data_IF_582935386710
#
_entry.id   IF_582935386710
#
_cell.length_a   1.000
_cell.length_b   1.000
_cell.length_c   1.000
_cell.angle_alpha   90.00
_cell.angle_beta   90.00
_cell.angle_gamma   90.00
#
_symmetry.space_group_name_H-M   'P 1'
#
loop_
_entity.id
_entity.type
_entity.pdbx_description
1 polymer ?
#
# COMPACT_ATOMS: atom_id res chain seq x y z
N UNK A 1 -15.43 -14.10 -6.04
CA UNK A 1 -14.57 -14.38 -4.04
C UNK A 1 -14.13 -12.97 -3.67
N UNK A 2 -14.92 -12.26 -3.14
CA UNK A 2 -13.73 -10.80 -2.31
C UNK A 2 -12.48 -10.80 -2.05
N UNK A 3 -11.68 -10.44 -2.24
CA UNK A 3 -10.12 -10.81 -1.80
C UNK A 3 -9.90 -10.50 0.02
N UNK A 4 -11.12 -9.72 0.55
CA UNK A 4 -11.34 -9.71 2.13
C UNK A 4 -12.12 -11.19 2.41
N UNK A 5 -11.74 -11.29 4.30
CA UNK A 5 -12.96 -12.16 4.17
C UNK A 5 -13.27 -11.58 5.87
N UNK A 6 -14.58 -11.08 5.33
CA UNK A 6 -15.59 -10.49 6.27
C UNK A 6 -16.01 -11.72 7.48
N UNK A 7 -15.61 -11.67 8.67
CA UNK A 7 -16.41 -13.18 9.24
C UNK A 7 -17.81 -12.76 9.46
N UNK A 8 -18.61 -13.58 9.99
CA UNK A 8 -20.15 -13.95 10.28
C UNK A 8 -20.98 -12.97 11.40
N UNK A 9 -19.66 -12.26 12.39
CA UNK A 9 -19.88 -11.74 13.91
C UNK A 9 -19.65 -10.20 12.76
N UNK A 10 -19.02 -10.11 12.30
CA UNK A 10 -18.66 -8.50 11.37
C UNK A 10 -19.27 -8.20 10.37
N UNK A 11 -19.86 -9.35 9.65
CA UNK A 11 -20.73 -8.81 8.58
C UNK A 11 -22.09 -8.60 9.36
N UNK A 12 -22.69 -9.17 10.48
CA UNK A 12 -23.50 -8.85 11.06
C UNK A 12 -23.89 -7.43 11.70
N UNK A 13 -22.40 -6.84 12.00
CA UNK A 13 -22.41 -5.31 12.97
C UNK A 13 -22.23 -4.42 11.67
N UNK A 14 -21.74 -5.09 10.86
CA UNK A 14 -21.70 -3.78 9.55
C UNK A 14 -22.91 -3.49 9.17
N UNK A 15 -23.87 -4.47 9.08
CA UNK A 15 -25.66 -4.25 8.63
C UNK A 15 -25.95 -4.14 9.42
N UNK A 16 -25.70 -3.94 10.71
CA UNK A 16 -26.56 -2.91 11.90
C UNK A 16 -25.46 -1.47 11.72
N UNK A 17 -24.87 -1.56 11.32
CA UNK A 17 -24.12 0.06 11.40
C UNK A 17 -24.96 0.72 10.37
N UNK A 18 -25.00 -0.06 8.73
CA UNK A 18 -25.68 0.25 7.68
C UNK A 18 -26.81 0.71 7.71
N UNK A 19 -27.61 0.10 8.59
CA UNK A 19 -29.48 -0.29 8.93
C UNK A 19 -29.36 1.24 10.00
N UNK A 20 -28.26 2.24 10.32
CA UNK A 20 -28.80 3.29 11.15
C UNK A 20 -27.98 4.79 10.31
N UNK A 21 -27.60 4.71 9.03
CA UNK A 21 -26.85 5.44 8.30
C UNK A 21 -28.08 5.82 7.37
N UNK A 22 -27.89 7.09 6.84
CA UNK A 22 -28.87 7.81 5.91
C UNK A 22 -29.18 7.04 4.45
N UNK A 23 -30.12 7.18 4.32
CA UNK A 23 -30.76 6.34 2.82
C UNK A 23 -29.68 6.57 1.40
N UNK A 24 -29.08 7.30 1.60
CA UNK A 24 -27.93 7.42 0.72
C UNK A 24 -26.61 7.00 0.43
N UNK A 25 -26.82 6.18 2.00
CA UNK A 25 -26.01 5.10 2.18
C UNK A 25 -25.98 3.48 1.14
N UNK A 26 -25.43 3.35 0.33
CA UNK A 26 -25.32 2.32 -0.58
C UNK A 26 -24.84 0.83 -0.48
N UNK A 27 -23.57 0.78 0.82
CA UNK A 27 -23.25 -0.20 1.33
C UNK A 27 -21.70 0.46 1.78
N UNK A 28 -20.62 -0.66 1.95
CA UNK A 28 -19.55 -0.51 2.28
C UNK A 28 -18.57 -0.78 1.11
N UNK A 29 -17.52 0.11 1.68
CA UNK A 29 -16.86 0.22 0.79
C UNK A 29 -15.13 0.12 1.22
N UNK A 30 -14.20 -0.82 0.70
CA UNK A 30 -13.23 -1.11 1.37
C UNK A 30 -11.40 -0.40 0.66
N UNK A 31 -10.75 -0.29 1.08
CA UNK A 31 -9.71 0.61 0.11
C UNK A 31 -8.63 0.39 1.22
N UNK A 32 -6.91 0.39 0.43
CA UNK A 32 -5.99 0.47 1.32
C UNK A 32 -5.47 2.07 1.26
N UNK A 33 -5.54 2.95 1.80
CA UNK A 33 -4.71 3.97 1.63
C UNK A 33 -2.73 4.22 1.69
N UNK A 34 -2.76 5.11 1.09
CA UNK A 34 -1.47 4.83 0.28
C UNK A 34 -0.60 3.39 -0.05
N UNK A 35 -1.16 3.06 -0.50
CA UNK A 35 -0.78 1.22 -1.11
C UNK A 35 0.44 0.85 -1.13
N UNK A 36 1.53 -0.02 -0.50
CA UNK A 36 2.64 -0.17 -0.29
C UNK A 36 3.53 0.43 0.50
N UNK A 37 2.78 1.46 1.14
CA UNK A 37 3.78 2.16 1.56
C UNK A 37 4.06 1.81 3.33
N UNK A 38 4.89 2.41 3.84
CA UNK A 38 5.00 2.19 5.25
C UNK A 38 3.87 2.30 6.28
N UNK A 39 2.87 3.27 5.59
CA UNK A 39 1.90 4.44 5.96
C UNK A 39 0.85 3.90 5.56
N UNK A 40 0.74 2.27 5.13
CA UNK A 40 -0.29 2.14 4.46
C UNK A 40 -1.67 1.45 5.71
N UNK A 41 -2.75 1.80 5.38
CA UNK A 41 -3.85 1.53 6.37
C UNK A 41 -5.11 1.12 5.35
N UNK A 42 -5.95 -0.08 5.61
CA UNK A 42 -7.01 -0.66 5.28
C UNK A 42 -7.83 -0.30 6.12
N UNK A 43 -9.00 0.65 4.94
CA UNK A 43 -9.79 1.17 5.31
C UNK A 43 -11.00 0.91 4.91
N UNK A 44 -12.34 1.04 5.82
CA UNK A 44 -13.69 0.30 5.74
C UNK A 44 -14.49 1.62 5.98
N UNK A 45 -15.56 2.05 4.72
CA UNK A 45 -15.71 3.24 4.92
C UNK A 45 -17.40 2.81 4.23
N UNK A 46 -18.06 4.10 4.68
CA UNK A 46 -19.59 3.68 3.76
C UNK A 46 -19.26 4.09 2.33
N UNK A 47 -20.33 3.16 1.73
CA UNK A 47 -20.42 3.96 0.65
C UNK A 47 -21.88 4.41 -0.25
N UNK A 48 -21.38 6.05 -0.54
CA UNK A 48 -22.75 6.85 -1.04
C UNK A 48 -23.28 6.63 -2.31
N UNK A 49 -24.21 7.03 -2.56
CA UNK A 49 -24.87 6.93 -4.06
C UNK A 49 -24.29 8.14 -4.61
N UNK A 50 -23.55 9.02 -4.32
CA UNK A 50 -22.44 10.42 -5.31
C UNK A 50 -20.84 9.91 -5.13
N UNK A 51 -20.58 9.01 -4.65
CA UNK A 51 -19.40 8.46 -4.70
C UNK A 51 -18.93 7.85 -6.09
N UNK A 52 -17.78 7.73 -6.62
CA UNK A 52 -17.05 7.57 -7.49
C UNK A 52 -16.65 5.82 -7.10
N UNK A 53 -17.13 5.26 -7.74
CA UNK A 53 -17.29 3.39 -8.25
C UNK A 53 -16.34 3.04 -9.42
N UNK A 54 -15.90 4.04 -10.26
CA UNK A 54 -15.39 3.81 -11.34
C UNK A 54 -13.92 2.59 -11.13
N UNK A 55 -13.47 2.72 -9.85
CA UNK A 55 -12.09 2.10 -9.90
C UNK A 55 -12.68 0.77 -8.80
N UNK A 56 -13.95 0.41 -8.60
CA UNK A 56 -14.26 -0.30 -7.89
C UNK A 56 -14.88 -1.65 -7.90
N UNK A 57 -14.89 -2.65 -7.42
CA UNK A 57 -15.56 -4.03 -8.40
C UNK A 57 -16.37 -4.71 -6.77
N UNK A 58 -17.95 -4.66 -7.17
CA UNK A 58 -19.23 -4.52 -6.11
C UNK A 58 -19.20 -6.40 -6.30
N UNK A 59 -18.88 -6.85 -5.05
CA UNK A 59 -18.97 -8.27 -4.50
C UNK A 59 -20.04 -7.82 -3.34
N UNK A 60 -21.27 -9.04 -3.92
CA UNK A 60 -22.84 -9.42 -3.50
C UNK A 60 -22.46 -10.53 -2.55
N UNK A 61 -21.64 -11.22 -1.97
CA UNK A 61 -21.66 -12.57 -1.47
C UNK A 61 -21.72 -12.30 0.35
N UNK A 62 -22.10 -11.03 0.96
CA UNK A 62 -22.47 -10.38 2.29
C UNK A 62 -23.83 -10.48 2.53
N UNK A 63 -24.75 -9.40 3.24
CA UNK A 63 -25.82 -9.00 3.48
C UNK A 63 -25.61 -7.37 2.96
N UNK A 64 -24.84 -6.97 2.69
CA UNK A 64 -24.64 -5.67 2.13
C UNK A 64 -23.72 -5.58 1.17
N UNK A 65 -24.15 -4.57 0.14
CA UNK A 65 -23.04 -4.51 -0.92
C UNK A 65 -21.92 -4.18 -0.70
N UNK A 66 -20.83 -4.78 -1.10
CA UNK A 66 -19.39 -4.48 -0.35
C UNK A 66 -18.35 -4.17 -2.00
N UNK A 67 -17.75 -2.81 -1.45
CA UNK A 67 -17.22 -2.55 -2.88
C UNK A 67 -15.71 -2.46 -2.08
N UNK A 68 -14.84 -2.94 -3.39
CA UNK A 68 -13.77 -2.88 -3.22
C UNK A 68 -12.14 -2.44 -4.22
N UNK A 69 -11.95 -1.77 -4.12
CA UNK A 69 -11.09 -0.73 -4.78
C UNK A 69 -9.86 -1.34 -5.37
N UNK A 70 -9.80 -1.58 -6.73
CA UNK A 70 -9.31 -2.25 -7.77
C UNK A 70 -7.89 -2.53 -7.61
N UNK A 71 -7.02 -1.31 -7.67
CA UNK A 71 -5.31 -1.17 -6.95
C UNK A 71 -5.63 -1.91 -5.58
N UNK A 72 -6.50 -2.00 -5.04
CA UNK A 72 -6.25 -2.10 -3.52
C UNK A 72 -5.99 -3.68 -3.61
N UNK A 73 -6.66 -4.34 -4.37
CA UNK A 73 -6.97 -5.90 -4.35
C UNK A 73 -5.96 -6.90 -4.14
N UNK A 74 -4.69 -6.05 -4.56
CA UNK A 74 -3.11 -6.88 -4.13
C UNK A 74 -3.27 -6.95 -2.94
N UNK A 75 -3.62 -6.22 -1.97
CA UNK A 75 -3.00 -5.68 -0.80
C UNK A 75 -4.12 -6.16 -0.38
N UNK A 76 -4.73 -6.07 -0.05
CA UNK A 76 -6.01 -7.11 1.04
C UNK A 76 -6.09 -8.25 0.71
N UNK A 77 -5.44 -9.23 -0.12
CA UNK A 77 -5.02 -10.28 -0.18
C UNK A 77 -4.87 -11.36 1.36
N UNK A 78 -5.54 -12.01 2.06
CA UNK A 78 -5.55 -12.73 3.15
C UNK A 78 -6.14 -11.76 4.36
N UNK A 79 -6.38 -10.34 4.05
CA UNK A 79 -7.37 -9.91 5.17
C UNK A 79 -8.48 -10.12 5.54
N UNK A 80 -8.52 -9.97 6.99
CA UNK A 80 -9.25 -10.51 7.98
C UNK A 80 -10.31 -9.54 8.08
N UNK A 81 -11.64 -9.62 8.29
CA UNK A 81 -12.70 -7.95 9.17
C UNK A 81 -13.46 -9.17 10.20
N UNK A 82 -12.94 -8.99 11.66
CA UNK A 82 -13.81 -9.59 12.56
C UNK A 82 -14.35 -8.55 13.53
N UNK A 83 -14.94 -9.08 13.98
CA UNK A 83 -15.60 -8.08 15.26
C UNK A 83 -16.13 -9.23 16.54
N UNK A 84 -15.21 -8.72 17.61
CA UNK A 84 -15.74 -8.95 19.19
C UNK A 84 -16.45 -8.34 19.61
N UNK A 85 -17.68 -8.95 20.05
CA UNK A 85 -18.43 -7.92 20.91
C UNK A 85 -17.80 -7.98 22.42
N UNK A 86 -18.01 -6.95 23.27
CA UNK A 86 -17.61 -6.85 24.74
C UNK A 86 -18.61 -6.44 25.34
N UNK A 87 -18.26 -5.82 26.74
CA UNK A 87 -19.37 -5.28 27.60
C UNK A 87 -19.89 -3.57 27.08
N UNK A 88 -19.05 -2.98 26.23
CA UNK A 88 -18.94 -1.74 25.98
C UNK A 88 -19.52 -1.59 24.25
N UNK A 89 -19.80 -2.44 23.31
CA UNK A 89 -20.16 -2.49 22.22
C UNK A 89 -19.42 -2.94 21.00
N UNK A 90 -17.99 -3.94 21.66
CA UNK A 90 -17.59 -4.76 20.96
C UNK A 90 -16.34 -3.97 20.63
N UNK A 91 -15.09 -4.38 19.17
CA UNK A 91 -14.52 -4.26 18.83
C UNK A 91 -14.54 -4.77 17.47
N UNK A 92 -14.47 -3.80 16.55
CA UNK A 92 -14.36 -4.39 14.99
C UNK A 92 -12.86 -4.32 14.96
N UNK A 93 -12.05 -5.50 14.33
CA UNK A 93 -10.77 -5.10 13.86
C UNK A 93 -10.73 -5.44 12.47
N UNK A 94 -9.66 -5.11 11.57
CA UNK A 94 -8.96 -5.17 10.67
C UNK A 94 -7.41 -5.92 11.00
N UNK A 95 -7.64 -7.52 10.01
CA UNK A 95 -5.98 -7.96 9.88
C UNK A 95 -5.63 -7.77 8.47
N UNK A 96 -5.51 -6.86 8.08
CA UNK A 96 -4.38 -7.31 6.30
C UNK A 96 -3.15 -7.47 6.28
N UNK A 97 -2.31 -8.08 6.78
CA UNK A 97 -1.27 -9.04 6.82
C UNK A 97 -0.29 -7.93 5.54
N UNK A 98 -1.08 -8.30 4.42
CA UNK A 98 -0.45 -7.73 2.84
C UNK A 98 -0.55 -6.10 2.63
N UNK A 99 -1.04 -5.30 3.67
CA UNK A 99 -1.30 -4.10 3.93
C UNK A 99 -0.34 -3.10 3.15
N UNK A 100 0.96 -3.37 3.66
CA UNK A 100 2.07 -2.77 3.56
C UNK A 100 3.25 -3.18 2.43
N UNK A 101 2.90 -4.68 1.77
CA UNK A 101 3.81 -4.94 0.93
C UNK A 101 2.89 -6.10 0.51
N UNK A 102 2.52 -6.46 -0.76
CA UNK A 102 1.58 -7.29 -1.49
C UNK A 102 2.43 -8.20 -1.46
N UNK A 103 1.18 -9.26 -1.67
CA UNK A 103 2.01 -10.72 -1.79
C UNK A 103 2.03 -10.86 -3.59
N UNK A 104 2.83 -10.65 -3.80
CA UNK A 104 3.35 -10.66 -5.62
C UNK A 104 2.98 -12.00 -6.21
N UNK A 105 2.20 -11.87 -7.17
CA UNK A 105 2.16 -13.32 -7.70
C UNK A 105 2.81 -13.42 -8.79
N UNK A 106 3.10 -14.57 -9.75
CA UNK A 106 4.34 -15.01 -10.53
C UNK A 106 3.80 -13.84 -12.11
N UNK A 107 2.61 -13.30 -12.05
CA UNK A 107 2.79 -12.25 -13.22
C UNK A 107 2.34 -11.30 -13.01
N UNK A 108 3.05 -10.26 -11.44
CA UNK A 108 2.62 -9.45 -11.07
C UNK A 108 3.73 -8.62 -12.05
N UNK A 109 3.52 -6.96 -12.47
CA UNK A 109 3.91 -6.03 -13.09
C UNK A 109 5.77 -5.59 -12.92
N UNK A 110 6.34 -5.40 -13.83
CA UNK A 110 7.91 -4.45 -12.96
C UNK A 110 7.43 -3.37 -12.02
N UNK A 111 6.90 -2.68 -12.17
CA UNK A 111 6.07 -1.78 -11.53
C UNK A 111 5.99 -2.67 -9.61
N UNK A 112 5.39 -3.29 -9.75
CA UNK A 112 4.57 -3.87 -8.83
C UNK A 112 5.74 -4.63 -7.77
N UNK A 113 6.90 -5.45 -9.19
CA UNK A 113 8.04 -5.63 -8.25
C UNK A 113 9.19 -4.94 -8.08
N UNK A 114 9.19 -3.72 -8.55
CA UNK A 114 10.26 -2.49 -8.08
C UNK A 114 9.30 -2.16 -6.85
N UNK A 115 8.23 -1.78 -6.46
CA UNK A 115 7.52 -1.60 -5.29
C UNK A 115 7.65 -2.26 -4.25
N UNK A 116 7.36 -3.33 -4.21
CA UNK A 116 7.90 -4.51 -2.94
C UNK A 116 8.98 -4.41 -2.84
N UNK A 117 10.06 -4.82 -3.41
CA UNK A 117 11.30 -4.46 -3.39
C UNK A 117 11.91 -3.18 -2.01
N UNK A 118 11.32 -1.81 -3.04
CA UNK A 118 11.67 -0.68 -2.27
C UNK A 118 11.02 -0.34 -0.82
N UNK A 119 10.24 -1.23 -1.11
CA UNK A 119 9.11 -1.59 0.48
C UNK A 119 9.50 -2.49 1.68
N UNK A 120 9.99 -3.81 1.19
CA UNK A 120 10.11 -4.68 2.16
C UNK A 120 11.59 -5.02 2.30
N UNK A 121 12.15 -4.49 1.27
CA UNK A 121 13.96 -4.95 1.66
C UNK A 121 14.78 -3.18 2.15
N UNK A 122 14.45 -2.68 1.40
CA UNK A 122 15.46 -1.15 0.73
C UNK A 122 15.06 -0.23 2.26
N UNK A 123 13.87 0.76 1.98
CA UNK A 123 13.18 1.14 2.83
C UNK A 123 13.13 0.84 4.59
N UNK A 124 13.16 -0.07 4.76
CA UNK A 124 13.55 -0.62 5.79
C UNK A 124 15.06 -0.32 6.54
N UNK A 125 15.61 -0.35 5.85
CA UNK A 125 17.40 -0.49 5.63
C UNK A 125 17.49 1.10 5.91
N UNK A 126 16.77 1.86 5.16
CA UNK A 126 17.18 3.45 4.93
C UNK A 126 16.48 4.27 6.09
N UNK A 127 15.57 3.14 6.68
CA UNK A 127 14.41 4.14 7.38
C UNK A 127 15.48 4.50 9.17
N UNK A 128 16.33 3.57 9.53
CA UNK A 128 16.94 3.27 10.28
C UNK A 128 18.13 4.60 10.22
N UNK A 129 18.82 4.91 8.98
CA UNK A 129 19.09 6.64 8.78
C UNK A 129 18.30 7.51 8.48
N UNK A 130 16.89 7.24 8.77
CA UNK A 130 16.11 8.58 8.60
C UNK A 130 15.85 8.80 7.04
N UNK A 131 16.22 7.74 6.04
CA UNK A 131 15.61 7.96 4.71
C UNK A 131 14.73 7.29 4.40
N UNK A 132 14.45 7.54 3.07
CA UNK A 132 13.24 6.97 1.95
C UNK A 132 13.95 6.51 0.67
N UNK A 133 13.06 6.23 -0.05
CA UNK A 133 13.09 5.88 -1.85
C UNK A 133 11.66 5.28 -2.42
N UNK A 134 11.28 6.28 -3.25
CA UNK A 134 10.37 5.82 -3.52
C UNK A 134 10.24 5.93 -5.38
N UNK A 135 9.70 4.95 -6.15
CA UNK A 135 9.26 4.88 -7.64
C UNK A 135 8.60 5.87 -7.94
N UNK A 136 9.55 6.88 -8.68
CA UNK A 136 8.49 7.71 -10.08
C UNK A 136 7.76 7.54 -11.10
N UNK A 137 8.53 6.35 -12.15
CA UNK A 137 8.26 6.29 -13.20
C UNK A 137 9.46 4.90 -13.77
N UNK A 138 8.73 4.61 -14.62
CA UNK A 138 9.61 3.53 -15.27
C UNK A 138 10.17 3.96 -16.85
N UNK A 139 11.12 4.15 -16.90
CA UNK A 139 11.71 5.09 -18.41
C UNK A 139 12.31 3.39 -19.38
N UNK A 140 11.65 3.22 -20.41
CA UNK A 140 11.66 2.11 -21.54
C UNK A 140 11.44 0.90 -21.17
N UNK A 141 10.88 0.49 -20.27
CA UNK A 141 10.23 -0.89 -19.23
C UNK A 141 11.77 -1.28 -19.04
N UNK A 142 13.04 -0.67 -18.60
CA UNK A 142 13.89 -0.96 -17.82
C UNK A 142 14.97 0.13 -17.67
N UNK A 143 14.39 1.31 -17.09
CA UNK A 143 14.91 2.05 -16.33
C UNK A 143 14.05 2.63 -15.11
N UNK A 144 14.40 2.14 -14.18
CA UNK A 144 13.55 2.71 -12.53
C UNK A 144 14.03 4.10 -11.67
N UNK A 145 13.19 4.88 -12.58
CA UNK A 145 13.28 6.82 -11.89
C UNK A 145 12.98 6.91 -10.24
N UNK A 146 13.78 6.77 -9.63
CA UNK A 146 13.69 6.71 -7.94
C UNK A 146 14.15 8.28 -7.86
N UNK A 147 12.86 8.37 -6.13
CA UNK A 147 13.36 9.57 -5.76
C UNK A 147 13.48 9.32 -3.89
N UNK A 148 14.24 9.73 -3.78
CA UNK A 148 14.97 10.09 -2.24
C UNK A 148 14.39 11.18 -1.47
N UNK A 149 13.96 10.53 -0.25
CA UNK A 149 14.19 11.20 0.71
C UNK A 149 14.56 11.56 2.05
N UNK A 150 14.31 11.87 3.10
CA UNK A 150 14.42 12.20 4.80
C UNK A 150 15.59 12.60 4.22
N UNK A 151 16.52 11.66 5.37
CA UNK A 151 18.35 11.38 5.47
C UNK A 151 19.14 11.54 4.05
N UNK A 152 18.04 10.45 2.87
CA UNK A 152 18.84 9.89 1.87
C UNK A 152 19.24 11.26 0.96
N UNK A 153 18.22 12.39 1.19
CA UNK A 153 18.18 13.58 0.47
C UNK A 153 19.17 14.40 0.56
N UNK A 154 19.83 14.49 1.34
CA UNK A 154 20.88 15.60 1.93
C UNK A 154 22.43 15.00 2.17
N UNK A 155 22.81 13.53 1.98
CA UNK A 155 23.70 12.57 2.78
C UNK A 155 24.68 12.75 1.53
N UNK A 156 25.84 14.00 1.56
CA UNK A 156 26.63 14.42 0.36
C UNK A 156 27.55 13.62 0.86
N UNK A 157 28.19 12.53 1.10
CA UNK A 157 29.12 11.23 1.38
C UNK A 157 28.95 10.29 0.66
N UNK A 158 27.11 10.17 0.28
CA UNK A 158 26.50 8.12 0.15
C UNK A 158 25.70 8.53 -1.24
N UNK A 159 26.00 9.54 -1.83
CA UNK A 159 25.62 9.50 -3.23
C UNK A 159 25.61 8.37 -4.43
N UNK A 160 27.04 8.05 -4.23
CA UNK A 160 27.06 6.82 -5.12
C UNK A 160 26.78 5.37 -4.64
N UNK A 161 27.17 5.16 -3.45
CA UNK A 161 27.56 3.66 -2.98
C UNK A 161 25.84 3.70 -2.45
N UNK A 162 25.41 4.09 -2.21
CA UNK A 162 23.75 3.73 -1.95
C UNK A 162 22.89 3.88 -2.84
N UNK A 163 23.00 4.17 -3.66
CA UNK A 163 22.48 4.54 -5.32
C UNK A 163 22.84 3.22 -5.74
N UNK A 164 24.60 2.94 -5.97
CA UNK A 164 24.73 1.56 -6.44
C UNK A 164 24.12 0.30 -5.40
N UNK A 165 24.24 0.46 -4.80
CA UNK A 165 23.96 -0.40 -3.62
C UNK A 165 22.15 -0.68 -3.79
N UNK A 166 21.16 -0.15 -4.03
CA UNK A 166 19.94 -0.16 -4.41
C UNK A 166 19.55 -0.48 -5.92
N UNK A 167 20.73 -0.13 -6.87
CA UNK A 167 20.82 -0.29 -7.97
C UNK A 167 21.34 -1.98 -8.08
N UNK A 168 21.45 -2.64 -7.63
CA UNK A 168 22.04 -3.87 -7.16
C UNK A 168 21.38 -4.95 -7.03
N UNK A 169 20.89 -4.55 -5.55
CA UNK A 169 19.30 -5.18 -5.12
C UNK A 169 18.16 -5.67 -6.20
N UNK A 170 18.16 -4.06 -6.87
CA UNK A 170 17.13 -3.99 -7.69
C UNK A 170 17.17 -5.13 -9.11
N UNK A 171 18.10 -5.04 -9.83
CA UNK A 171 18.93 -5.55 -10.68
C UNK A 171 19.11 -7.18 -10.42
N UNK A 172 19.40 -6.99 -9.33
CA UNK A 172 19.64 -8.95 -8.80
C UNK A 172 18.28 -9.63 -8.82
N UNK A 173 17.34 -8.83 -8.36
CA UNK A 173 15.88 -9.37 -7.93
C UNK A 173 14.95 -9.22 -9.39
N UNK A 174 15.29 -8.40 -10.26
CA UNK A 174 14.62 -8.02 -11.46
C UNK A 174 15.44 -7.47 -12.49
N UNK A 175 15.66 -8.76 -13.04
CA UNK A 175 16.94 -8.79 -14.15
C UNK A 175 16.31 -8.13 -15.61
N UNK A 176 15.55 -7.60 -15.49
CA UNK A 176 14.60 -7.11 -16.44
C UNK A 176 15.32 -5.78 -16.70
N UNK A 177 15.66 -4.62 -15.18
CA UNK A 177 16.06 -3.67 -14.88
C UNK A 177 17.87 -3.86 -15.60
N UNK A 178 17.96 -2.34 -16.03
CA UNK A 178 18.92 -2.48 -16.74
C UNK A 178 19.80 -1.48 -15.78
N UNK A 179 19.08 -0.43 -15.18
CA UNK A 179 19.44 0.61 -14.07
C UNK A 179 18.48 1.48 -13.21
N UNK A 180 18.83 2.45 -12.43
CA UNK A 180 18.62 3.03 -11.96
C UNK A 180 18.80 4.85 -12.07
N UNK A 181 17.81 5.06 -12.32
CA UNK A 181 17.86 6.98 -12.36
C UNK A 181 17.30 7.68 -11.06
N UNK A 182 18.11 8.83 -10.66
CA UNK A 182 17.71 9.22 -9.48
C UNK A 182 17.18 11.05 -10.00
N UNK A 183 16.23 11.16 -9.30
CA UNK A 183 15.37 12.78 -9.37
C UNK A 183 15.59 13.55 -8.46
N UNK A 184 16.30 13.54 -7.54
CA UNK A 184 16.28 14.04 -6.32
C UNK A 184 17.54 15.34 -6.24
N UNK A 185 16.91 16.29 -5.64
CA UNK A 185 18.06 17.38 -5.58
C UNK A 185 18.49 17.42 -4.50
N UNK A 186 19.85 16.71 -4.68
CA UNK A 186 20.58 16.45 -3.37
C UNK A 186 21.66 18.14 -2.60
N UNK A 187 20.97 19.06 -3.46
CA UNK A 187 21.53 20.09 -2.97
C UNK A 187 21.17 20.51 -1.35
N UNK A 188 19.95 20.05 -1.12
CA UNK A 188 19.32 20.47 0.07
C UNK A 188 19.69 19.58 1.40
N UNK A 189 20.40 20.09 2.05
CA UNK A 189 21.35 19.57 2.97
C UNK A 189 20.36 19.54 4.30
N UNK A 190 19.26 19.82 4.59
CA UNK A 190 18.88 20.59 5.88
C UNK A 190 18.09 19.11 6.55
N UNK A 191 18.13 18.15 6.19
CA UNK A 191 17.58 16.23 6.52
C UNK A 191 18.80 15.82 6.50
N UNK A 192 20.13 15.93 6.34
CA UNK A 192 21.10 15.32 6.04
C UNK A 192 21.57 14.36 6.93
N UNK A 193 21.47 12.98 7.38
CA UNK A 193 22.09 12.12 8.17
C UNK A 193 23.41 12.82 8.86
N UNK A 194 24.22 12.70 7.93
CA UNK A 194 25.88 13.29 8.01
C UNK A 194 25.71 14.91 7.21
N UNK A 195 26.11 15.59 8.23
CA UNK A 195 26.62 16.76 8.14
C UNK A 195 28.32 17.23 7.56
#
# INVERSE_FOLDING_TARGET
MAAIEISKSAEKYLEELLQKQDSDTVGIKVFVSEPGSPRAETCIAYCKEDDDLTEYELFDDYSFSLYQEIKSLTFLGNAVVDYSPDKFGGTLTIKAPNAKVPSIGEDASLEERINYLLYSEINPSLAAHGGEVSLVEILNKETAVLQFGGGCQGCGMVDVTLKDGIEKTLIEEIPELKGIADVTDHSYRENAYYK
#
